data_IF_718506025508
#
_entry.id   IF_718506025508
#
_cell.length_a   1.000
_cell.length_b   1.000
_cell.length_c   1.000
_cell.angle_alpha   90.00
_cell.angle_beta   90.00
_cell.angle_gamma   90.00
#
_symmetry.space_group_name_H-M   'P 1'
#
loop_
_entity.id
_entity.type
_entity.pdbx_description
1 polymer ?
#
# COMPACT_ATOMS: atom_id res chain seq x y z
N UNK A 1 10.96 19.87 -14.13
CA UNK A 1 11.11 18.68 -13.59
C UNK A 1 9.50 18.28 -12.60
N UNK A 2 8.51 17.34 -13.69
CA UNK A 2 7.34 16.94 -12.93
C UNK A 2 7.40 16.10 -11.59
N UNK A 3 7.25 17.09 -10.53
CA UNK A 3 7.02 16.00 -9.10
C UNK A 3 6.15 15.20 -8.81
N UNK A 4 7.00 14.00 -8.58
CA UNK A 4 5.96 13.08 -8.28
C UNK A 4 4.68 13.46 -7.49
N UNK A 5 4.19 13.02 -7.09
CA UNK A 5 2.89 12.77 -6.37
C UNK A 5 2.68 11.51 -4.96
N UNK A 6 3.22 12.43 -3.83
CA UNK A 6 3.17 11.27 -3.11
C UNK A 6 2.38 10.37 -2.54
N UNK A 7 2.16 9.20 -3.10
CA UNK A 7 1.10 8.12 -2.85
C UNK A 7 1.57 7.34 -1.37
N UNK A 8 0.81 7.35 -0.60
CA UNK A 8 0.67 6.04 0.32
C UNK A 8 -0.56 5.00 0.49
N UNK A 9 -0.17 3.99 0.53
CA UNK A 9 -0.06 3.02 -0.03
C UNK A 9 -1.01 2.10 1.48
N UNK A 10 -1.97 2.30 1.73
CA UNK A 10 -2.31 1.64 3.69
C UNK A 10 -2.92 0.07 3.31
N UNK A 11 -2.27 -0.84 3.70
CA UNK A 11 -2.80 -2.30 3.76
C UNK A 11 -2.66 -2.77 5.05
N UNK A 12 -3.30 -4.39 4.77
CA UNK A 12 -3.52 -5.22 5.76
C UNK A 12 -4.34 -4.60 7.25
N UNK A 13 -3.88 -4.46 8.43
CA UNK A 13 -4.89 -3.94 9.75
C UNK A 13 -5.05 -5.53 10.17
N UNK A 14 -5.65 -5.01 11.63
CA UNK A 14 -6.21 -5.79 12.53
C UNK A 14 -7.50 -6.06 12.11
N UNK A 15 -8.41 -6.85 10.82
CA UNK A 15 -9.13 -7.18 10.46
C UNK A 15 -9.22 -8.90 10.20
N UNK A 16 -10.44 -9.99 10.25
CA UNK A 16 -10.22 -10.68 9.11
C UNK A 16 -10.09 -10.63 7.78
N UNK A 17 -10.02 -9.45 6.84
CA UNK A 17 -9.73 -9.37 6.04
C UNK A 17 -8.11 -9.28 5.71
N UNK A 18 -7.52 -9.16 6.42
CA UNK A 18 -5.52 -8.94 6.51
C UNK A 18 -5.16 -9.19 5.56
N UNK A 19 -5.42 -10.37 4.86
CA UNK A 19 -4.90 -11.29 3.79
C UNK A 19 -5.61 -11.10 2.55
N UNK A 20 -6.89 -10.46 2.65
CA UNK A 20 -7.78 -10.21 1.31
C UNK A 20 -7.22 -8.53 0.88
N UNK A 21 -6.34 -7.91 1.93
CA UNK A 21 -5.98 -6.22 1.99
C UNK A 21 -4.61 -6.51 1.83
N UNK A 22 -3.88 -7.44 1.77
CA UNK A 22 -2.75 -8.06 1.35
C UNK A 22 -2.37 -8.56 -0.30
N UNK A 23 -3.33 -9.25 -0.51
CA UNK A 23 -3.39 -9.37 -2.01
C UNK A 23 -3.93 -8.42 -2.52
N UNK A 24 -4.77 -7.29 -2.24
CA UNK A 24 -4.90 -6.08 -2.91
C UNK A 24 -4.07 -5.28 -3.21
N UNK A 25 -3.26 -4.97 -2.01
CA UNK A 25 -2.05 -4.18 -2.01
C UNK A 25 -1.34 -5.00 -2.95
N UNK A 26 -0.92 -6.04 -3.37
CA UNK A 26 -0.26 -6.49 -3.88
C UNK A 26 -0.70 -6.62 -5.26
N UNK A 27 -1.88 -6.19 -5.76
CA UNK A 27 -2.54 -5.93 -7.30
C UNK A 27 -2.34 -4.34 -7.47
N UNK A 28 -2.71 -3.61 -6.53
CA UNK A 28 -2.29 -2.32 -6.44
C UNK A 28 -1.44 -1.86 -7.15
N UNK A 29 -0.01 -2.03 -6.42
CA UNK A 29 1.37 -1.70 -6.35
C UNK A 29 1.72 -2.54 -7.81
N UNK A 30 1.58 -3.65 -8.04
CA UNK A 30 1.37 -4.44 -9.60
C UNK A 30 1.01 -3.69 -11.06
N UNK A 31 0.37 -2.66 -10.54
CA UNK A 31 0.04 -1.79 -11.57
C UNK A 31 -0.05 -0.04 -11.56
N UNK A 32 0.65 0.31 -10.42
CA UNK A 32 0.67 1.39 -10.51
C UNK A 32 1.87 2.43 -11.14
N UNK A 33 1.10 3.49 -11.57
CA UNK A 33 2.64 4.09 -12.52
C UNK A 33 3.55 4.94 -11.72
N UNK A 34 4.59 4.35 -11.79
CA UNK A 34 5.86 4.59 -11.20
C UNK A 34 6.58 5.75 -12.40
N UNK A 35 5.96 6.77 -13.14
CA UNK A 35 6.43 7.75 -14.03
C UNK A 35 5.17 8.95 -12.93
N UNK A 36 4.68 8.62 -12.65
CA UNK A 36 3.49 9.65 -11.50
C UNK A 36 3.51 9.90 -10.20
N UNK A 37 3.91 8.83 -10.06
CA UNK A 37 4.02 8.19 -7.99
C UNK A 37 5.22 8.15 -7.63
N UNK A 38 5.61 8.84 -6.49
CA UNK A 38 6.18 8.24 -5.21
C UNK A 38 5.65 7.18 -4.32
N UNK A 39 5.99 6.05 -4.47
CA UNK A 39 4.99 5.26 -3.73
C UNK A 39 5.60 4.51 -2.50
N UNK A 40 4.76 5.37 -1.16
CA UNK A 40 4.86 4.58 0.13
C UNK A 40 3.78 3.46 0.55
N UNK A 41 4.49 2.00 0.22
CA UNK A 41 4.01 1.35 0.87
C UNK A 41 3.73 1.12 2.98
N UNK A 42 2.98 1.15 3.47
CA UNK A 42 2.47 0.98 5.05
C UNK A 42 1.72 -0.08 4.96
N UNK A 43 2.42 -0.86 5.63
CA UNK A 43 1.54 -2.27 6.12
C UNK A 43 1.47 -2.51 7.78
N UNK A 44 0.42 -2.51 8.02
CA UNK A 44 -0.81 -2.69 9.18
C UNK A 44 -0.43 -4.12 9.64
N UNK A 45 0.04 -4.96 10.58
CA UNK A 45 -0.38 -6.25 11.06
C UNK A 45 -1.18 -6.62 11.63
N UNK A 46 -1.54 -7.82 11.78
CA UNK A 46 -2.91 -8.43 13.15
C UNK A 46 -2.65 -7.87 14.36
N UNK A 47 -1.67 -7.21 14.78
CA UNK A 47 -2.14 -6.53 15.89
C UNK A 47 -1.76 -4.89 15.87
N UNK A 48 -2.15 -4.24 14.84
CA UNK A 48 -1.78 -2.86 14.55
C UNK A 48 -0.97 -2.29 14.33
N UNK A 49 0.13 -2.91 14.41
CA UNK A 49 1.53 -2.24 14.59
C UNK A 49 1.66 -2.02 12.87
N UNK A 50 2.56 -0.81 12.78
CA UNK A 50 3.24 -0.40 11.29
C UNK A 50 4.31 -0.56 10.76
N UNK A 51 4.75 -0.86 9.64
CA UNK A 51 5.69 -0.98 8.76
C UNK A 51 5.85 -0.65 7.75
#
# INVERSE_FOLDING_TARGET
>A
MSNLINLVLLYGGKSGEHEVSLVSAASVLANLDASRYNIIPVGIDKEGCFF
#
